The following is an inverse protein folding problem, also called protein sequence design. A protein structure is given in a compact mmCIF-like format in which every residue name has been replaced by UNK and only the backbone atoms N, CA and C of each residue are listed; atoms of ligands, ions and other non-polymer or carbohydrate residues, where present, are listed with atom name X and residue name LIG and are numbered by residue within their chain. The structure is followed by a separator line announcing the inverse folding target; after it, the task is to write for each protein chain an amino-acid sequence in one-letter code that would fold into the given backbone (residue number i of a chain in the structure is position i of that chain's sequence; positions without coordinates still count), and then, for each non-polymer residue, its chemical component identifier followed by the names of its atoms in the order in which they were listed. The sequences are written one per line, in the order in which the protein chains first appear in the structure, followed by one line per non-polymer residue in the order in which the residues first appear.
data_IF_590780138609
#
_entry.id   IF_590780138609
#
_cell.length_a   1.000
_cell.length_b   1.000
_cell.length_c   1.000
_cell.angle_alpha   90.00
_cell.angle_beta   90.00
_cell.angle_gamma   90.00
#
_symmetry.space_group_name_H-M   'P 1'
#
loop_
_entity.id
_entity.type
_entity.pdbx_description
1 polymer ?
#
# COMPACT_ATOMS: atom_id res chain seq x y z
N UNK A 1 -0.04 -6.72 24.66
CA UNK A 1 -0.31 -6.91 22.92
C UNK A 1 1.10 -6.24 22.25
N UNK A 2 1.62 -7.10 21.72
CA UNK A 2 3.08 -6.39 21.47
C UNK A 2 3.16 -5.63 19.89
N UNK A 3 3.42 -4.83 20.34
CA UNK A 3 3.66 -3.36 19.75
C UNK A 3 4.57 -3.83 18.59
N UNK A 4 3.78 -3.95 16.98
CA UNK A 4 4.76 -4.04 15.85
C UNK A 4 5.15 -2.79 15.77
N UNK A 5 6.66 -2.59 16.03
CA UNK A 5 7.45 -0.76 15.06
C UNK A 5 7.00 -1.25 14.25
N UNK A 6 6.01 0.01 13.56
CA UNK A 6 5.96 0.55 12.24
C UNK A 6 6.51 0.64 11.37
N UNK A 7 8.23 1.31 12.07
CA UNK A 7 9.38 1.11 11.13
C UNK A 7 10.29 0.49 10.75
N UNK A 8 10.04 -1.33 11.67
CA UNK A 8 10.54 -2.47 11.22
C UNK A 8 9.59 -3.08 9.97
N UNK A 9 8.24 -2.91 10.32
CA UNK A 9 7.36 -3.32 9.06
C UNK A 9 7.79 -2.87 7.81
N UNK A 10 7.85 -1.56 7.68
CA UNK A 10 8.09 -0.25 6.62
C UNK A 10 9.39 -1.27 5.26
N UNK A 11 10.51 -1.71 6.59
CA UNK A 11 11.85 -1.81 6.35
C UNK A 11 12.27 -3.24 6.02
N UNK A 12 10.85 -3.95 5.49
CA UNK A 12 10.54 -5.27 5.27
C UNK A 12 10.16 -5.48 3.72
N UNK A 13 9.88 -4.18 3.63
CA UNK A 13 9.35 -4.26 1.86
C UNK A 13 10.22 -4.24 1.07
N UNK A 14 10.10 -5.20 0.06
CA UNK A 14 11.27 -4.83 -1.13
C UNK A 14 11.48 -3.62 -1.47
N UNK A 15 12.46 -2.83 -1.94
CA UNK A 15 13.04 -1.77 -2.97
C UNK A 15 11.64 -1.02 -3.37
N UNK A 16 11.15 -1.63 -4.50
CA UNK A 16 9.98 -1.29 -5.19
C UNK A 16 9.03 -0.47 -4.46
N UNK A 17 8.53 -1.64 -3.45
CA UNK A 17 7.15 -1.39 -2.86
C UNK A 17 7.58 -0.41 -1.42
N UNK A 18 8.68 -0.04 -0.95
CA UNK A 18 9.07 0.53 -0.17
C UNK A 18 8.69 2.11 -1.34
N UNK A 19 9.53 2.37 -1.86
CA UNK A 19 9.58 3.54 -2.50
C UNK A 19 8.11 3.84 -3.46
N UNK A 20 7.11 2.54 -3.65
CA UNK A 20 5.57 3.29 -3.88
C UNK A 20 5.27 3.71 -2.78
N UNK A 21 5.39 3.22 -1.36
CA UNK A 21 5.01 3.69 -0.03
C UNK A 21 5.44 5.26 0.38
N UNK A 22 6.95 5.48 -0.39
CA UNK A 22 7.39 6.57 0.17
C UNK A 22 6.84 7.47 -0.50
N UNK A 23 6.36 7.18 -1.85
CA UNK A 23 5.53 8.40 -2.97
C UNK A 23 4.05 8.61 -2.30
N UNK A 24 3.43 7.48 -1.79
CA UNK A 24 1.97 7.54 -1.57
C UNK A 24 2.34 8.36 0.17
N UNK A 25 3.33 8.48 0.93
CA UNK A 25 3.40 9.23 1.61
C UNK A 25 3.44 11.07 1.41
N UNK A 26 4.43 11.16 0.36
CA UNK A 26 4.55 12.29 -0.42
C UNK A 26 3.36 13.24 -0.75
N UNK A 27 2.29 12.54 -1.82
CA UNK A 27 1.15 12.53 -1.88
C UNK A 27 0.06 12.72 -1.00
N UNK A 28 0.32 11.75 0.00
CA UNK A 28 -1.17 12.28 1.30
C UNK A 28 -0.38 13.63 2.02
N UNK A 29 0.79 13.85 2.32
CA UNK A 29 1.08 15.24 2.69
C UNK A 29 0.50 16.23 1.58
N UNK A 30 0.87 16.44 0.61
CA UNK A 30 0.68 17.03 -0.49
C UNK A 30 -1.09 17.71 -0.43
N UNK A 31 -1.93 16.16 -0.69
CA UNK A 31 -3.12 16.71 -0.08
C UNK A 31 -3.46 16.98 1.33
N UNK A 32 -2.47 17.12 1.75
CA UNK A 32 -3.06 17.33 3.28
C UNK A 32 -3.70 16.62 4.12
N UNK A 33 -3.83 15.15 4.17
CA UNK A 33 -4.54 13.97 4.71
C UNK A 33 -3.75 13.46 6.13
N UNK A 34 -4.35 13.55 6.64
CA UNK A 34 -3.98 12.68 8.31
C UNK A 34 -3.27 11.41 8.08
N UNK A 35 -3.54 10.84 7.35
CA UNK A 35 -3.26 9.48 7.45
C UNK A 35 -2.88 9.02 6.08
N UNK A 36 -1.56 8.30 5.51
CA UNK A 36 -1.50 7.15 4.21
C UNK A 36 -2.13 6.25 4.71
N UNK A 37 -3.16 6.06 3.85
CA UNK A 37 -4.40 5.15 3.73
C UNK A 37 -4.07 4.19 2.34
N UNK A 38 -4.72 2.48 2.26
CA UNK A 38 -4.59 2.44 1.30
C UNK A 38 -4.59 2.36 -0.04
N UNK A 39 -5.58 3.80 -0.20
CA UNK A 39 -5.22 4.30 -1.60
C UNK A 39 -4.12 4.74 -2.01
N UNK A 40 -3.95 5.42 -0.81
CA UNK A 40 -2.38 6.67 -1.34
C UNK A 40 -1.81 5.37 -2.02
N UNK A 41 -1.23 4.24 -1.63
CA UNK A 41 -0.67 3.22 -2.28
C UNK A 41 -0.74 2.60 -3.12
N UNK A 42 -1.89 1.62 -3.23
CA UNK A 42 -2.49 1.43 -4.56
C UNK A 42 -2.46 2.12 -5.67
N UNK A 43 -2.79 3.88 -5.50
CA UNK A 43 -2.62 4.48 -6.71
C UNK A 43 -1.32 4.73 -7.17
N UNK A 44 0.05 4.59 -6.17
CA UNK A 44 1.08 4.45 -6.59
C UNK A 44 1.96 3.59 -6.77
N UNK A 45 1.02 2.25 -6.75
CA UNK A 45 1.39 1.13 -6.99
C UNK A 45 0.90 0.72 -8.34
N UNK A 46 -0.13 0.90 -8.98
CA UNK A 46 -0.97 1.13 -10.10
C UNK A 46 -0.07 1.83 -10.87
N UNK A 47 0.27 3.37 -10.64
CA UNK A 47 1.24 3.86 -11.47
C UNK A 47 2.43 3.10 -11.98
N UNK A 48 3.40 2.48 -11.41
CA UNK A 48 4.35 1.99 -11.21
C UNK A 48 4.46 1.28 -12.48
N UNK A 49 5.21 1.00 -13.71
CA UNK A 49 4.71 0.08 -14.88
C UNK A 49 5.60 -1.43 -14.82
N UNK A 50 6.36 -1.53 -13.75
CA UNK A 50 7.75 -2.09 -13.16
C UNK A 50 7.20 -3.51 -12.45
N UNK A 51 6.03 -2.82 -11.59
CA UNK A 51 5.69 -3.88 -10.59
C UNK A 51 4.14 -4.29 -11.54
N UNK A 52 3.73 -5.74 -11.23
CA UNK A 52 3.80 -7.20 -11.98
C UNK A 52 1.75 -6.93 -11.87
N UNK A 53 1.69 -5.59 -11.19
CA UNK A 53 -0.17 -5.30 -11.00
C UNK A 53 -0.88 -4.86 -11.96
N UNK A 54 -0.29 -4.50 -12.95
CA UNK A 54 -1.06 -4.51 -14.38
C UNK A 54 -1.70 -6.15 -14.80
N UNK A 55 -1.00 -7.06 -15.10
CA UNK A 55 -1.36 -8.25 -15.50
C UNK A 55 -2.79 -8.46 -14.59
N UNK A 56 -2.51 -8.41 -12.86
CA UNK A 56 -3.71 -8.78 -12.53
C UNK A 56 -4.74 -8.43 -12.12
N UNK A 57 -4.79 -6.59 -12.57
CA UNK A 57 -5.99 -5.94 -12.55
C UNK A 57 -6.53 -6.49 -14.19
N UNK A 58 -5.50 -6.77 -15.08
CA UNK A 58 -6.79 -7.38 -16.50
C UNK A 58 -7.09 -8.27 -16.17
N UNK A 59 -6.52 -9.18 -15.40
CA UNK A 59 -7.46 -10.71 -14.92
C UNK A 59 -8.60 -10.31 -14.22
N UNK A 60 -8.35 -9.27 -13.46
CA UNK A 60 -9.93 -9.33 -12.95
C UNK A 60 -10.80 -8.98 -14.17
N UNK A 61 -10.99 -8.35 -15.23
CA UNK A 61 -11.84 -7.40 -15.62
C UNK A 61 -11.97 -6.59 -14.97
N UNK A 62 -11.16 -6.06 -14.84
CA UNK A 62 -10.85 -4.71 -14.67
C UNK A 62 -10.03 -3.84 -15.35
N UNK A 63 -10.24 -2.51 -15.73
CA UNK A 63 -9.25 -1.33 -16.41
C UNK A 63 -8.66 -1.01 -15.32
N UNK A 64 -6.82 -0.68 -15.51
CA UNK A 64 -6.21 0.00 -14.59
C UNK A 64 -7.23 1.75 -14.41
N UNK A 65 -6.99 2.31 -15.28
CA UNK A 65 -7.58 3.37 -15.72
C UNK A 65 -9.07 3.97 -14.88
N UNK A 66 -9.19 2.81 -14.85
CA UNK A 66 -11.17 2.70 -14.10
C UNK A 66 -10.21 2.75 -12.30
N UNK A 67 -9.80 1.72 -12.21
CA UNK A 67 -9.25 1.86 -10.63
C UNK A 67 -8.88 2.77 -10.01
N UNK A 68 -7.40 3.54 -10.61
CA UNK A 68 -6.85 5.02 -10.70
C UNK A 68 -8.00 6.00 -10.21
N UNK A 69 -9.02 6.20 -11.26
CA UNK A 69 -10.03 6.92 -11.00
C UNK A 69 -10.71 6.52 -9.74
N UNK A 70 -11.20 5.32 -9.75
CA UNK A 70 -12.00 5.20 -8.67
C UNK A 70 -11.13 5.77 -7.03
N UNK A 71 -9.89 4.84 -7.43
CA UNK A 71 -8.75 5.21 -5.80
C UNK A 71 -8.73 7.19 -5.37
N UNK A 72 -8.97 7.87 -6.58
CA UNK A 72 -8.55 9.50 -6.46
C UNK A 72 -10.48 9.48 -6.04
N UNK A 73 -11.01 9.44 -6.66
CA UNK A 73 -12.86 9.92 -6.22
C UNK A 73 -12.58 9.54 -5.06
N UNK A 74 -12.21 8.63 -4.44
CA UNK A 74 -11.69 8.15 -2.74
C UNK A 74 -10.78 8.71 -2.11
N UNK A 75 -9.69 9.55 -2.66
CA UNK A 75 -9.04 10.06 -2.08
C UNK A 75 -9.56 11.60 -1.82
N UNK A 76 -10.15 12.22 -3.11
CA UNK A 76 -10.95 13.34 -2.69
C UNK A 76 -11.76 13.60 -1.96
N UNK A 77 -12.60 12.65 -1.10
CA UNK A 77 -13.13 12.89 0.39
C UNK A 77 -12.88 12.80 1.36
N UNK A 78 -11.70 12.72 1.19
CA UNK A 78 -10.72 12.30 3.19
C UNK A 78 -10.90 13.77 3.71
N UNK A 79 -10.63 13.83 5.00
CA UNK A 79 -10.12 14.59 5.73
C UNK A 79 -9.22 15.25 5.24
N UNK A 80 -9.13 16.66 5.06
CA UNK A 80 -8.03 17.71 4.89
C UNK A 80 -7.78 18.63 5.85
N UNK A 81 -6.41 19.27 5.84
CA UNK A 81 -6.07 20.05 7.13
C UNK A 81 -5.28 19.53 7.68
N UNK A 82 -4.40 18.62 7.90
CA UNK A 82 -2.80 17.89 8.42
C UNK A 82 -2.33 18.69 8.32
N UNK A 83 -1.61 19.55 9.56
CA UNK A 83 -0.24 20.16 9.17
C UNK A 83 1.45 19.44 9.72
N UNK A 84 0.81 18.35 10.47
CA UNK A 84 1.72 17.23 10.63
C UNK A 84 2.38 16.04 9.65
N UNK A 85 3.65 15.58 9.87
CA UNK A 85 3.61 14.26 9.39
C UNK A 85 2.29 13.41 9.53
N UNK A 86 2.01 12.85 8.15
CA UNK A 86 0.78 11.75 7.98
C UNK A 86 1.53 10.46 8.52
N UNK A 87 0.75 10.13 9.49
CA UNK A 87 0.79 8.78 10.11
C UNK A 87 0.60 7.82 9.01
N UNK A 88 0.74 6.20 8.91
CA UNK A 88 0.29 4.61 8.27
C UNK A 88 -1.13 4.74 9.00
N UNK A 89 -2.33 3.99 8.20
CA UNK A 89 -3.27 3.91 8.94
C UNK A 89 -3.45 2.89 9.44
N UNK A 90 -4.97 2.90 10.29
CA UNK A 90 -4.68 1.30 10.86
C UNK A 90 -4.69 -0.06 9.87
N UNK A 91 -5.86 0.45 8.62
CA UNK A 91 -5.89 -0.65 7.54
C UNK A 91 -4.79 -0.73 6.93
N UNK A 92 -3.74 -0.03 6.67
CA UNK A 92 -2.57 -0.40 5.86
C UNK A 92 -1.22 -0.61 6.88
N UNK A 93 -1.82 -0.66 8.03
CA UNK A 93 -0.57 -1.53 9.14
C UNK A 93 -1.10 -2.70 9.05
N UNK A 94 -2.38 -3.22 9.44
CA UNK A 94 -2.80 -4.68 9.17
C UNK A 94 -2.40 -5.64 7.95
N UNK A 95 -2.38 -4.96 6.32
CA UNK A 95 -2.45 -5.50 5.19
C UNK A 95 -0.89 -5.80 5.59
N UNK A 96 -0.05 -4.93 6.37
CA UNK A 96 1.75 -4.89 6.06
C UNK A 96 2.10 -6.33 7.01
N UNK A 97 0.99 -5.94 8.37
CA UNK A 97 1.50 -7.25 9.19
C UNK A 97 1.18 -8.52 8.28
N UNK A 98 -0.34 -8.66 8.02
CA UNK A 98 -0.51 -9.93 7.26
C UNK A 98 0.47 -10.64 5.75
N UNK A 99 0.91 -9.67 5.16
CA UNK A 99 2.04 -9.76 3.98
C UNK A 99 3.28 -9.99 4.58
N UNK A 100 3.74 -9.75 6.23
CA UNK A 100 4.92 -10.01 6.70
C UNK A 100 4.54 -11.41 7.04
N UNK A 101 3.51 -12.08 7.89
CA UNK A 101 2.93 -13.21 8.14
C UNK A 101 3.47 -14.24 6.64
N UNK A 102 2.92 -14.27 6.31
CA UNK A 102 2.74 -15.02 4.97
C UNK A 102 3.94 -15.05 4.41
N UNK A 103 4.88 -13.67 3.99
CA UNK A 103 6.43 -13.71 3.49
C UNK A 103 7.17 -14.66 4.47
N UNK A 104 7.27 -14.36 6.01
CA UNK A 104 8.15 -15.26 6.87
C UNK A 104 7.60 -16.34 6.87
N UNK A 105 6.43 -16.80 7.36
CA UNK A 105 6.23 -18.21 7.85
C UNK A 105 5.90 -18.74 6.70
N UNK A 106 5.50 -18.61 5.80
CA UNK A 106 4.80 -19.68 4.26
C UNK A 106 5.76 -19.76 3.71
N UNK A 107 6.49 -18.75 2.95
CA UNK A 107 7.51 -18.60 1.86
C UNK A 107 8.95 -18.71 2.58
N UNK A 108 9.24 -17.80 3.87
CA UNK A 108 10.61 -18.13 4.42
C UNK A 108 11.50 -17.01 3.58
N UNK A 109 10.83 -15.97 3.44
CA UNK A 109 11.13 -14.87 2.69
C UNK A 109 11.65 -13.65 3.58
N UNK A 110 12.75 -13.09 3.84
CA UNK A 110 12.98 -11.68 4.37
C UNK A 110 12.52 -10.39 4.14
N UNK A 111 11.82 -10.86 2.98
CA UNK A 111 11.19 -9.30 2.66
C UNK A 111 9.66 -9.28 1.80
N UNK A 112 9.10 -8.45 2.32
CA UNK A 112 7.42 -8.51 1.66
C UNK A 112 7.49 -8.03 0.05
N UNK A 113 7.05 -8.91 -0.98
CA UNK A 113 7.38 -8.04 -2.05
C UNK A 113 5.77 -8.54 -2.51
N UNK A 114 5.98 -7.87 -3.99
CA UNK A 114 4.11 -7.40 -4.56
C UNK A 114 3.45 -8.72 -4.75
N UNK A 115 4.18 -9.85 -5.07
CA UNK A 115 3.51 -11.54 -4.97
C UNK A 115 2.68 -11.14 -3.22
N UNK A 116 3.15 -11.33 -1.90
CA UNK A 116 2.45 -11.52 -1.08
C UNK A 116 1.45 -10.51 -0.68
N UNK A 117 1.38 -9.23 -0.69
CA UNK A 117 0.56 -8.27 -0.78
C UNK A 117 -0.68 -8.67 -1.86
N UNK A 118 -0.75 -9.02 -3.31
CA UNK A 118 -1.16 -9.48 -4.02
C UNK A 118 -2.30 -11.13 -3.25
N UNK A 119 -1.62 -11.78 -2.78
CA UNK A 119 -1.95 -13.00 -1.84
C UNK A 119 -2.91 -12.74 -1.06
N UNK A 120 -2.35 -11.31 0.50
CA UNK A 120 -3.19 -11.41 0.87
C UNK A 120 -4.82 -10.84 0.44
N UNK A 121 -4.65 -9.32 -0.10
CA UNK A 121 -5.85 -8.80 -1.50
C UNK A 121 -6.67 -9.81 -1.59
N UNK A 122 -5.94 -11.37 -1.84
CA UNK A 122 -6.95 -11.89 -2.08
C UNK A 122 -7.55 -13.04 -1.23
N UNK A 123 -6.97 -12.61 -0.41
CA UNK A 123 -7.95 -13.61 0.87
C UNK A 123 -9.01 -12.68 1.60
N UNK A 124 -8.86 -11.44 1.75
CA UNK A 124 -9.70 -10.48 2.27
C UNK A 124 -11.32 -10.23 1.40
#
# INVERSE_FOLDING_TARGET
MITVELQSLVKRLSPELKESLESAAGECLARTHYSIELEHWFFKLLQEPAMGWHATVEYSGTNKNTLLDRLNESLSIFSKGNKDAPSLSAHLVELLKDAWMLASLNHSQGAINEYHLLLVLKQR
#
